data_IF_374294515321
#
_entry.id   IF_374294515321
#
_cell.length_a   1.000
_cell.length_b   1.000
_cell.length_c   1.000
_cell.angle_alpha   90.00
_cell.angle_beta   90.00
_cell.angle_gamma   90.00
#
_symmetry.space_group_name_H-M   'P 1'
#
loop_
_entity.id
_entity.type
_entity.pdbx_description
1 polymer ?
#
# COMPACT_ATOMS: atom_id res chain seq x y z
N UNK A 1 -19.32 -6.25 11.31
CA UNK A 1 -17.88 -6.60 12.41
C UNK A 1 -16.98 -6.12 11.83
N UNK A 2 -16.19 -5.33 11.59
CA UNK A 2 -14.94 -5.39 10.88
C UNK A 2 -13.75 -6.03 11.96
N UNK A 3 -13.14 -6.84 11.40
CA UNK A 3 -12.04 -7.45 12.11
C UNK A 3 -10.84 -6.47 12.93
N UNK A 4 -11.22 -6.21 13.70
CA UNK A 4 -10.10 -5.76 14.91
C UNK A 4 -8.73 -6.59 14.54
N UNK A 5 -7.63 -6.25 13.86
CA UNK A 5 -6.20 -7.20 14.67
C UNK A 5 -5.34 -6.47 16.09
N UNK A 6 -5.10 -7.47 16.43
CA UNK A 6 -4.48 -6.95 18.24
C UNK A 6 -3.39 -5.95 18.16
N UNK A 7 -2.85 -5.70 16.94
CA UNK A 7 -1.97 -4.54 16.98
C UNK A 7 -1.82 -3.35 16.11
N UNK A 8 -3.37 -2.46 16.32
CA UNK A 8 -3.73 -1.19 16.60
C UNK A 8 -3.96 -0.39 15.39
N UNK A 9 -3.74 -0.95 14.08
CA UNK A 9 -4.00 -0.06 13.30
C UNK A 9 -5.16 -0.46 11.77
N UNK A 10 -5.83 0.58 12.12
CA UNK A 10 -7.57 0.40 11.39
C UNK A 10 -6.88 0.56 9.90
N UNK A 11 -5.94 0.29 8.92
CA UNK A 11 -5.72 0.32 7.61
C UNK A 11 -7.22 -0.75 7.35
N UNK A 12 -7.93 -0.04 5.97
CA UNK A 12 -8.64 -1.23 5.43
C UNK A 12 -7.87 -2.23 4.44
N UNK A 13 -8.35 -3.52 4.37
CA UNK A 13 -8.08 -4.25 2.93
C UNK A 13 -6.95 -3.70 1.88
N UNK A 14 -8.22 -2.93 1.23
CA UNK A 14 -7.75 -2.08 0.13
C UNK A 14 -6.51 -0.87 0.29
N UNK A 15 -6.63 -0.74 1.53
CA UNK A 15 -5.25 0.52 1.52
C UNK A 15 -4.56 -0.33 2.32
N UNK A 16 -3.87 -1.30 2.79
CA UNK A 16 -3.11 -2.09 2.85
C UNK A 16 -2.54 -2.85 1.88
N UNK A 17 -3.31 -3.28 0.85
CA UNK A 17 -3.14 -3.85 -0.61
C UNK A 17 -2.39 -3.01 -1.39
N UNK A 18 -3.06 -1.62 -1.73
CA UNK A 18 -2.40 -0.46 -2.40
C UNK A 18 -1.01 -0.10 -1.72
N UNK A 19 -0.52 -0.22 -0.47
CA UNK A 19 0.53 -0.04 0.17
C UNK A 19 1.60 -0.59 0.22
N UNK A 20 0.93 -2.27 -0.18
CA UNK A 20 1.96 -3.40 -0.45
C UNK A 20 2.54 -3.12 -2.37
N UNK A 21 1.49 -3.16 -3.02
CA UNK A 21 2.15 -3.03 -4.50
C UNK A 21 3.14 -1.67 -4.66
N UNK A 22 2.39 -0.51 -3.89
CA UNK A 22 3.68 0.87 -3.91
C UNK A 22 4.84 0.09 -3.39
N UNK A 23 4.93 -1.05 -2.48
CA UNK A 23 6.17 -0.74 -1.84
C UNK A 23 7.33 -2.03 -2.72
N UNK A 24 6.36 -2.61 -3.67
CA UNK A 24 7.07 -3.15 -4.94
C UNK A 24 7.40 -2.55 -5.63
N UNK A 25 6.64 -0.88 -5.87
CA UNK A 25 7.40 -0.41 -6.86
C UNK A 25 6.14 -0.19 -7.69
N UNK A 26 5.46 -0.67 -8.20
CA UNK A 26 4.04 -0.90 -9.12
C UNK A 26 3.66 0.85 -9.29
N UNK A 27 2.93 1.60 -9.97
CA UNK A 27 2.84 2.67 -10.35
C UNK A 27 1.27 2.61 -9.77
N UNK A 28 0.57 3.97 -9.67
CA UNK A 28 -0.49 4.07 -9.53
C UNK A 28 -1.54 3.49 -10.24
N UNK A 29 -1.33 3.75 -11.42
CA UNK A 29 -1.95 2.65 -12.74
C UNK A 29 -1.97 1.55 -12.75
N UNK A 30 -0.75 0.55 -12.37
CA UNK A 30 -0.65 -0.78 -12.04
C UNK A 30 -1.41 -0.95 -11.07
N UNK A 31 -1.82 -0.50 -9.80
CA UNK A 31 -2.11 -0.90 -8.54
C UNK A 31 -3.59 -0.37 -8.60
N UNK A 32 -4.29 0.57 -9.44
CA UNK A 32 -5.25 0.84 -9.55
C UNK A 32 -6.41 -0.40 -10.84
N UNK A 33 -5.24 -0.85 -11.81
CA UNK A 33 -5.82 -2.71 -12.51
C UNK A 33 -5.50 -3.31 -12.03
N UNK A 34 -5.10 -3.73 -10.54
CA UNK A 34 -5.47 -4.82 -9.67
C UNK A 34 -6.10 -4.94 -9.12
N UNK A 35 -6.20 -3.70 -8.61
CA UNK A 35 -7.41 -3.19 -7.51
C UNK A 35 -8.98 -3.56 -8.14
N UNK A 36 -9.30 -3.54 -9.30
CA UNK A 36 -10.36 -2.88 -10.17
C UNK A 36 -10.68 -1.47 -9.83
N UNK A 37 -9.90 -0.93 -9.79
CA UNK A 37 -10.19 0.65 -9.49
C UNK A 37 -9.48 1.33 -9.99
N UNK A 38 -9.96 3.52 -9.23
CA UNK A 38 -9.17 4.30 -10.26
C UNK A 38 -7.99 4.77 -9.79
N UNK A 39 -7.22 5.30 -10.24
CA UNK A 39 -5.83 6.07 -10.38
C UNK A 39 -6.01 6.92 -8.88
N UNK A 40 -7.50 7.81 -9.24
CA UNK A 40 -7.67 8.56 -7.95
C UNK A 40 -7.84 8.12 -6.69
N UNK A 41 -8.22 6.74 -7.01
CA UNK A 41 -9.15 6.01 -5.67
C UNK A 41 -7.72 5.17 -4.69
N UNK A 42 -6.87 4.85 -5.94
CA UNK A 42 -5.21 4.39 -5.16
C UNK A 42 -4.84 5.71 -4.33
N UNK A 43 -4.92 7.31 -5.19
CA UNK A 43 -4.02 8.31 -4.51
C UNK A 43 -5.06 8.46 -2.78
N UNK A 44 -6.28 8.26 -3.09
CA UNK A 44 -7.13 8.85 -1.64
C UNK A 44 -6.79 7.87 -0.65
N UNK A 45 -6.74 6.50 -1.26
CA UNK A 45 -6.25 5.34 -0.18
C UNK A 45 -4.47 5.40 0.27
N UNK A 46 -3.37 5.51 -0.48
CA UNK A 46 -2.41 5.90 -0.27
C UNK A 46 -1.94 6.63 0.81
N UNK A 47 -2.49 8.14 0.53
CA UNK A 47 -2.62 9.58 1.63
C UNK A 47 -3.26 9.27 2.59
N UNK A 48 -4.40 8.20 3.06
CA UNK A 48 -5.11 7.87 3.90
C UNK A 48 -4.64 6.90 4.77
N UNK A 49 -3.76 5.70 4.35
CA UNK A 49 -2.78 5.47 4.88
C UNK A 49 -1.58 5.72 5.53
N UNK A 50 -1.08 6.86 4.25
CA UNK A 50 0.22 7.60 5.00
C UNK A 50 -0.29 8.29 6.31
N UNK A 51 -1.40 9.05 6.32
CA UNK A 51 -1.73 9.68 7.14
C UNK A 51 -2.08 9.01 8.71
N UNK A 52 -2.81 7.99 8.40
CA UNK A 52 -2.88 6.95 9.64
C UNK A 52 -1.68 6.41 9.80
N UNK A 53 -0.39 6.06 9.22
CA UNK A 53 0.72 5.94 9.47
C UNK A 53 1.84 7.19 10.21
N UNK A 54 1.18 7.98 9.94
CA UNK A 54 2.01 9.35 10.31
C UNK A 54 3.03 9.79 9.26
N UNK A 55 3.17 8.77 8.12
CA UNK A 55 3.99 9.46 6.99
C UNK A 55 3.64 10.28 6.30
N UNK A 56 4.34 11.18 5.87
CA UNK A 56 5.00 12.54 5.24
C UNK A 56 4.63 11.92 3.89
N UNK A 57 5.18 11.15 3.07
CA UNK A 57 5.08 10.66 1.77
C UNK A 57 5.07 8.92 1.38
N UNK A 58 4.33 8.84 0.06
CA UNK A 58 4.56 7.07 -0.29
C UNK A 58 5.46 6.57 0.35
N UNK A 59 6.61 7.09 0.06
CA UNK A 59 8.15 6.49 0.16
C UNK A 59 8.17 6.06 1.52
N UNK A 60 7.86 6.90 2.36
CA UNK A 60 7.90 7.12 4.19
C UNK A 60 6.68 6.24 5.11
N UNK A 61 5.66 5.93 4.17
CA UNK A 61 4.47 5.22 4.68
C UNK A 61 5.10 3.93 4.16
N UNK A 62 5.58 3.39 3.21
CA UNK A 62 6.38 2.13 2.70
C UNK A 62 7.10 1.96 3.94
N UNK A 63 8.36 2.56 4.29
CA UNK A 63 9.16 2.29 4.84
C UNK A 63 8.68 2.40 6.49
N UNK A 64 8.07 3.41 7.05
CA UNK A 64 7.05 2.78 8.19
C UNK A 64 6.59 1.65 8.24
N UNK A 65 5.58 0.92 7.68
CA UNK A 65 4.98 -0.41 7.49
C UNK A 65 5.81 -1.21 7.59
N UNK A 66 6.94 -1.56 6.66
CA UNK A 66 7.79 -2.28 6.71
C UNK A 66 8.81 -2.23 8.17
N UNK A 67 9.33 -0.91 8.55
CA UNK A 67 9.82 -1.00 9.89
C UNK A 67 8.91 -1.44 11.46
N UNK A 68 7.65 -1.31 10.86
CA UNK A 68 6.54 -1.35 12.01
C UNK A 68 5.99 -3.36 11.56
N UNK A 69 6.91 -4.30 10.55
CA UNK A 69 6.30 -5.05 10.43
C UNK A 69 4.86 -5.82 9.72
N UNK A 70 4.20 -4.43 9.46
CA UNK A 70 2.70 -4.01 8.82
C UNK A 70 2.94 -4.71 7.62
N UNK A 71 3.43 -5.04 6.45
CA UNK A 71 3.85 -5.40 5.35
C UNK A 71 5.28 -5.81 6.06
N UNK A 72 5.50 -7.25 5.27
CA UNK A 72 6.82 -8.18 5.10
C UNK A 72 7.17 -7.89 3.82
N UNK A 73 8.58 -8.37 3.61
CA UNK A 73 9.40 -8.34 2.53
C UNK A 73 9.08 -9.69 1.50
N UNK A 74 8.67 -10.56 2.36
CA UNK A 74 8.24 -11.50 2.01
C UNK A 74 6.70 -11.73 1.22
N UNK A 75 6.51 -10.78 1.20
CA UNK A 75 4.56 -10.58 0.55
C UNK A 75 4.93 -9.61 -0.63
N UNK A 76 6.24 -8.91 -1.03
CA UNK A 76 6.22 -7.93 -2.02
C UNK A 76 6.79 -8.54 -3.36
N UNK A 77 5.77 -8.69 -4.34
CA UNK A 77 5.84 -9.13 -5.70
C UNK A 77 6.90 -7.98 -5.78
N UNK A 78 8.15 -8.08 -5.73
CA UNK A 78 9.77 -7.76 -6.23
C UNK A 78 10.13 -8.38 -7.72
N UNK A 79 8.93 -9.05 -8.70
CA UNK A 79 8.87 -9.04 -9.83
C UNK A 79 8.63 -7.98 -10.51
N UNK A 80 9.46 -7.88 -11.55
CA UNK A 80 9.50 -6.44 -11.90
C UNK A 80 8.75 -6.03 -13.07
N UNK A 81 8.31 -5.06 -12.93
CA UNK A 81 7.18 -4.56 -14.31
C UNK A 81 8.22 -4.10 -15.24
N UNK A 82 7.84 -5.39 -15.54
CA UNK A 82 7.99 -5.53 -17.26
C UNK A 82 7.79 -4.44 -17.71
N UNK A 83 8.79 -3.26 -18.42
CA UNK A 83 8.86 -1.82 -19.20
C UNK A 83 8.52 -2.12 -20.33
N UNK A 84 7.16 -2.01 -20.14
CA UNK A 84 6.22 -1.92 -21.33
C UNK A 84 6.97 -0.38 -21.97
N UNK A 85 7.27 -0.49 -23.05
CA UNK A 85 8.72 0.45 -23.49
C UNK A 85 6.69 1.41 -24.36
#
# INVERSE_FOLDING_TARGET
MPYLDPRGMPLSPGELAALRLAASGFTSKHIAHRLDTTEQGIHLRLKAAAVKLGARSRTHAVVIALRRHIIRFDELDLNEPRRTA
#
